data_IF_226652086039
#
_entry.id   IF_226652086039
#
_cell.length_a   1.000
_cell.length_b   1.000
_cell.length_c   1.000
_cell.angle_alpha   90.00
_cell.angle_beta   90.00
_cell.angle_gamma   90.00
#
_symmetry.space_group_name_H-M   'P 1'
#
loop_
_entity.id
_entity.type
_entity.pdbx_description
1 polymer ?
#
# COMPACT_ATOMS: atom_id res chain seq x y z
N UNK A 1 2.12 18.83 18.53
CA UNK A 1 1.29 19.72 17.85
C UNK A 1 0.48 17.82 17.25
N UNK A 2 -0.13 17.73 18.55
CA UNK A 2 -0.17 16.03 19.21
C UNK A 2 -1.54 15.42 17.68
N UNK A 3 -1.24 14.40 17.03
CA UNK A 3 -2.54 14.12 16.21
C UNK A 3 -3.48 13.51 16.69
N UNK A 4 -3.77 14.23 17.94
CA UNK A 4 -4.90 13.19 18.61
C UNK A 4 -6.09 13.25 17.92
N UNK A 5 -6.67 12.12 18.08
CA UNK A 5 -7.90 12.12 17.38
C UNK A 5 -7.61 12.06 15.93
N UNK A 6 -6.72 12.21 15.01
CA UNK A 6 -6.47 12.25 13.50
C UNK A 6 -6.48 11.05 13.28
N UNK A 7 -7.26 10.62 11.90
CA UNK A 7 -6.97 9.12 10.87
C UNK A 7 -5.71 9.60 10.06
N UNK A 8 -5.00 8.37 10.77
CA UNK A 8 -3.72 8.18 9.39
C UNK A 8 -4.39 7.96 7.93
N UNK A 9 -4.29 8.43 6.92
CA UNK A 9 -4.25 7.32 5.64
C UNK A 9 -3.42 7.07 5.10
N UNK A 10 -2.57 6.13 4.14
CA UNK A 10 -1.69 5.92 3.30
C UNK A 10 -2.37 4.79 1.95
N UNK A 11 -1.07 5.54 1.04
CA UNK A 11 -1.58 4.75 -0.69
C UNK A 11 -0.37 4.67 -1.13
N UNK A 12 0.29 4.04 -0.71
CA UNK A 12 2.15 3.57 -1.12
C UNK A 12 1.44 3.21 -2.67
N UNK A 13 2.77 3.25 -3.60
CA UNK A 13 2.73 2.35 -4.82
C UNK A 13 2.99 1.19 -4.93
N UNK A 14 2.71 0.27 -5.84
CA UNK A 14 3.04 -0.82 -6.11
C UNK A 14 4.78 -0.94 -6.32
N UNK A 15 5.46 -0.73 -5.22
CA UNK A 15 7.00 -0.37 -5.12
C UNK A 15 7.56 1.17 -5.63
N UNK A 16 8.91 0.74 -5.86
CA UNK A 16 9.18 2.47 -6.55
C UNK A 16 9.41 1.94 -8.47
N UNK A 17 8.96 3.18 -8.44
CA UNK A 17 9.34 2.96 -9.76
C UNK A 17 10.15 2.65 -10.82
N UNK A 18 10.52 1.99 -11.69
CA UNK A 18 11.69 1.87 -12.84
C UNK A 18 10.90 2.39 -14.01
N UNK A 19 11.89 3.55 -14.86
CA UNK A 19 11.95 4.27 -15.82
C UNK A 19 12.03 2.88 -16.98
N UNK A 20 11.26 2.75 -17.53
CA UNK A 20 10.90 1.83 -19.02
C UNK A 20 10.53 2.42 -20.38
N UNK A 21 11.48 2.78 -21.31
CA UNK A 21 10.89 3.54 -22.52
C UNK A 21 10.44 5.20 -21.58
N UNK A 22 10.68 5.35 -20.65
CA UNK A 22 10.05 7.11 -20.14
C UNK A 22 9.11 6.88 -19.79
N UNK A 23 8.43 5.63 -19.20
CA UNK A 23 7.07 5.11 -18.37
C UNK A 23 7.59 4.29 -17.47
N UNK A 24 6.79 4.96 -16.05
CA UNK A 24 7.31 4.04 -14.85
C UNK A 24 6.31 2.98 -14.93
N UNK A 25 7.32 1.90 -14.62
CA UNK A 25 6.80 0.46 -14.34
C UNK A 25 6.93 0.00 -13.31
N UNK A 26 5.96 -0.48 -12.43
CA UNK A 26 5.78 -0.95 -11.50
C UNK A 26 5.75 -2.62 -11.25
N UNK A 27 6.30 -3.06 -9.77
CA UNK A 27 7.02 -4.74 -10.29
C UNK A 27 6.92 -5.44 -8.80
N UNK A 28 5.82 -4.86 -7.72
CA UNK A 28 5.67 -5.21 -6.72
C UNK A 28 4.78 -6.20 -6.86
N UNK A 29 4.81 -7.69 -6.32
CA UNK A 29 3.59 -8.35 -6.13
C UNK A 29 2.54 -8.10 -5.26
N UNK A 30 1.45 -8.22 -5.44
CA UNK A 30 0.22 -8.36 -4.64
C UNK A 30 0.55 -8.83 -3.19
N UNK A 31 1.47 -9.93 -2.96
CA UNK A 31 1.39 -10.62 -1.59
C UNK A 31 2.81 -9.86 -1.21
N UNK A 32 3.91 -9.36 -1.48
CA UNK A 32 4.78 -8.44 -0.91
C UNK A 32 4.45 -6.70 -0.96
N UNK A 33 3.08 -6.21 -1.82
CA UNK A 33 2.20 -5.25 -1.46
C UNK A 33 1.83 -5.33 -0.18
N UNK A 34 1.10 -6.20 0.18
CA UNK A 34 -0.08 -6.51 1.21
C UNK A 34 0.93 -6.86 2.03
N UNK A 35 1.92 -7.52 2.32
CA UNK A 35 3.28 -7.29 3.50
C UNK A 35 3.59 -5.64 3.94
N UNK A 36 3.87 -5.09 2.89
CA UNK A 36 4.81 -4.00 3.24
C UNK A 36 3.36 -2.57 4.06
N UNK A 37 2.12 -3.05 3.28
CA UNK A 37 1.34 -2.23 3.66
C UNK A 37 0.68 -2.54 5.27
N UNK A 38 0.94 -4.03 5.52
CA UNK A 38 0.22 -4.66 7.00
C UNK A 38 0.79 -4.19 7.46
N UNK A 39 2.45 -3.99 7.31
CA UNK A 39 3.50 -2.88 8.83
C UNK A 39 2.95 -1.33 8.68
N UNK A 40 2.71 -1.01 7.81
CA UNK A 40 1.95 0.77 7.92
C UNK A 40 0.57 0.56 8.49
N UNK A 41 -0.24 -0.21 8.17
CA UNK A 41 -1.18 -0.44 8.97
C UNK A 41 -1.19 -0.55 10.67
N UNK A 42 -0.19 -1.52 10.85
CA UNK A 42 0.28 -2.07 12.49
C UNK A 42 1.29 -0.32 12.63
N UNK A 43 1.43 0.68 12.26
CA UNK A 43 1.84 1.66 12.89
C UNK A 43 0.91 2.64 13.03
N UNK A 44 -0.18 2.04 13.29
CA UNK A 44 -0.90 3.07 13.21
C UNK A 44 -2.22 3.96 12.37
N UNK A 45 -1.91 3.34 11.23
CA UNK A 45 -2.34 4.20 9.90
C UNK A 45 -3.98 3.00 10.02
N UNK A 46 -5.20 4.02 9.83
CA UNK A 46 -6.34 3.76 9.92
C UNK A 46 -7.32 3.06 8.41
N UNK A 47 -6.58 3.71 7.61
CA UNK A 47 -6.91 3.46 6.32
C UNK A 47 -5.80 3.27 5.50
N UNK A 48 -5.72 2.30 4.34
CA UNK A 48 -4.84 1.17 3.68
C UNK A 48 -5.55 1.29 2.17
N UNK A 49 -4.90 2.07 1.66
CA UNK A 49 -5.17 1.72 -0.18
C UNK A 49 -3.76 1.21 -1.13
N UNK A 50 -4.05 1.74 -2.04
CA UNK A 50 -3.15 1.92 -2.83
C UNK A 50 -3.00 2.93 -4.17
N UNK A 51 -1.77 3.50 -4.76
CA UNK A 51 -2.16 3.96 -5.23
C UNK A 51 -1.08 3.58 -6.97
N UNK A 52 0.49 4.38 -7.49
CA UNK A 52 -0.04 4.41 -8.89
C UNK A 52 0.62 2.71 -8.86
N UNK A 53 0.78 1.51 -10.20
CA UNK A 53 0.70 0.26 -9.96
C UNK A 53 0.13 -0.53 -9.25
N UNK A 54 -1.11 -0.07 -8.38
CA UNK A 54 -2.00 -1.27 -7.97
C UNK A 54 -3.36 -1.15 -8.17
N UNK A 55 -3.69 -2.26 -8.29
CA UNK A 55 -4.72 -2.91 -8.85
C UNK A 55 -5.39 -4.31 -7.97
N UNK A 56 -6.69 -4.61 -8.59
CA UNK A 56 -7.28 -5.44 -7.19
C UNK A 56 -6.97 -6.23 -7.03
N UNK A 57 -6.21 -6.75 -7.40
CA UNK A 57 -5.54 -8.10 -7.32
C UNK A 57 -4.65 -7.91 -5.78
N UNK A 58 -4.03 -6.67 -6.05
CA UNK A 58 -2.98 -5.97 -4.57
C UNK A 58 -3.83 -5.53 -3.43
N UNK A 59 -5.12 -5.00 -3.77
CA UNK A 59 -6.00 -4.65 -3.05
C UNK A 59 -7.02 -6.05 -1.76
N UNK A 60 -6.97 -6.89 -3.09
CA UNK A 60 -7.40 -8.76 -2.14
C UNK A 60 -6.21 -8.96 -1.31
N UNK A 61 -5.24 -9.07 -1.94
CA UNK A 61 -4.36 -9.80 -0.97
C UNK A 61 -4.25 -8.97 0.17
N UNK A 62 -3.66 -7.29 0.01
CA UNK A 62 -3.78 -6.44 1.28
C UNK A 62 -5.27 -6.88 2.08
N UNK A 63 -6.44 -6.77 2.03
CA UNK A 63 -7.71 -7.09 2.48
C UNK A 63 -7.50 -8.57 3.24
N UNK A 64 -7.14 -9.21 2.57
CA UNK A 64 -6.54 -10.81 3.09
C UNK A 64 -5.40 -10.78 4.46
N UNK A 65 -4.65 -9.70 4.48
CA UNK A 65 -3.66 -10.29 5.10
C UNK A 65 -4.12 -9.28 6.29
N UNK A 66 -4.85 -8.11 6.37
CA UNK A 66 -5.44 -7.24 7.48
C UNK A 66 -6.51 -7.53 8.16
N UNK A 67 -7.33 -7.99 7.64
CA UNK A 67 -8.58 -8.49 8.21
C UNK A 67 -8.46 -9.87 8.94
N UNK A 68 -8.98 -9.55 10.52
CA UNK A 68 -9.09 -10.59 11.47
C UNK A 68 -10.39 -10.70 12.10
#
# INVERSE_FOLDING_TARGET
>A
ADAEGLFLLAEPNAGRPDLEDGQAVYRLSPEDFAAAVARIHQAGVRIVGGCCGTGPEHIAALSRTIRS
#
